data_IF_484625036440
#
_entry.id   IF_484625036440
#
_cell.length_a   1.000
_cell.length_b   1.000
_cell.length_c   1.000
_cell.angle_alpha   90.00
_cell.angle_beta   90.00
_cell.angle_gamma   90.00
#
_symmetry.space_group_name_H-M   'P 1'
#
loop_
_entity.id
_entity.type
_entity.pdbx_description
1 polymer ?
#
# COMPACT_ATOMS: atom_id res chain seq x y z
N UNK A 1 16.35 19.90 -3.90
CA UNK A 1 17.96 20.72 -3.97
C UNK A 1 17.70 21.97 -2.62
N UNK A 2 18.73 22.58 -2.81
CA UNK A 2 18.72 23.90 -2.18
C UNK A 2 18.22 24.76 -2.29
N UNK A 3 17.41 24.75 -3.58
CA UNK A 3 16.20 25.62 -4.36
C UNK A 3 14.88 25.47 -3.61
N UNK A 4 14.73 24.03 -3.04
CA UNK A 4 13.00 23.69 -2.67
C UNK A 4 12.61 22.96 -4.05
N UNK A 5 13.12 22.62 -5.37
CA UNK A 5 12.74 21.83 -6.12
C UNK A 5 12.83 20.41 -5.90
N UNK A 6 11.80 19.60 -5.69
CA UNK A 6 11.67 18.03 -5.94
C UNK A 6 12.01 17.27 -7.06
N UNK A 7 12.71 16.71 -6.78
CA UNK A 7 12.43 15.47 -8.34
C UNK A 7 12.21 14.00 -7.72
N UNK A 8 10.80 13.98 -8.57
CA UNK A 8 11.10 12.37 -8.33
C UNK A 8 10.86 11.90 -9.28
N UNK A 9 11.38 10.44 -9.32
CA UNK A 9 11.53 9.65 -10.95
C UNK A 9 10.89 8.38 -10.67
N UNK A 10 10.34 7.70 -11.51
CA UNK A 10 10.19 6.58 -11.42
C UNK A 10 10.75 5.54 -12.24
N UNK A 11 11.41 4.44 -12.07
CA UNK A 11 12.42 3.55 -13.08
C UNK A 11 11.37 1.93 -12.79
N UNK A 12 11.21 1.78 -14.30
CA UNK A 12 11.18 0.26 -14.23
C UNK A 12 12.06 -0.63 -13.94
N UNK A 13 12.82 -1.26 -13.47
CA UNK A 13 13.98 -2.24 -13.25
C UNK A 13 14.25 -2.83 -14.02
N UNK A 14 13.34 -3.89 -14.71
CA UNK A 14 13.15 -4.84 -16.09
C UNK A 14 13.76 -3.91 -17.12
N UNK A 15 12.83 -2.72 -17.41
CA UNK A 15 12.77 -2.44 -18.85
C UNK A 15 14.09 -1.33 -19.34
N UNK A 16 14.29 -1.11 -17.60
CA UNK A 16 15.26 0.34 -17.99
C UNK A 16 14.50 1.67 -18.23
N UNK A 17 13.16 1.66 -18.30
CA UNK A 17 12.48 3.32 -18.46
C UNK A 17 12.28 3.77 -17.27
N UNK A 18 12.83 4.56 -17.16
CA UNK A 18 12.20 5.74 -16.62
C UNK A 18 11.65 7.06 -16.55
N UNK A 19 10.37 8.11 -15.89
CA UNK A 19 9.88 9.05 -16.17
C UNK A 19 10.28 9.78 -14.66
N UNK A 20 10.34 11.24 -14.96
CA UNK A 20 11.12 11.94 -14.17
C UNK A 20 9.99 13.14 -14.32
N UNK A 21 9.11 13.78 -12.99
CA UNK A 21 8.88 14.58 -12.68
C UNK A 21 9.60 15.65 -12.04
N UNK A 22 9.79 17.16 -12.21
CA UNK A 22 10.25 18.31 -11.25
C UNK A 22 9.05 18.89 -10.77
N UNK A 23 9.16 18.92 -9.13
CA UNK A 23 8.06 19.77 -8.62
C UNK A 23 8.81 20.88 -8.28
N UNK A 24 8.80 22.36 -8.80
CA UNK A 24 8.88 23.39 -8.34
C UNK A 24 8.36 23.97 -7.11
N UNK A 25 8.99 24.47 -5.61
CA UNK A 25 8.23 25.10 -4.90
C UNK A 25 8.47 26.24 -4.66
N UNK A 26 7.04 26.53 -5.77
CA UNK A 26 6.80 28.45 -6.29
C UNK A 26 6.68 29.04 -4.60
N UNK A 27 7.27 30.30 -4.72
CA UNK A 27 7.00 31.04 -3.43
C UNK A 27 5.60 31.59 -3.50
N UNK A 28 4.90 31.44 -2.33
CA UNK A 28 3.94 31.11 -1.88
C UNK A 28 2.83 30.10 -2.29
N UNK A 29 2.81 29.25 -2.54
CA UNK A 29 2.05 27.74 -2.80
C UNK A 29 1.53 27.57 -1.56
N UNK A 30 2.05 27.80 -0.72
CA UNK A 30 0.94 27.95 0.72
C UNK A 30 1.21 29.03 1.33
N UNK A 31 0.56 29.31 2.23
CA UNK A 31 1.39 30.85 3.30
C UNK A 31 1.38 30.45 4.70
N UNK A 32 2.12 30.84 5.38
CA UNK A 32 2.22 30.66 6.29
C UNK A 32 1.28 29.88 7.47
N UNK A 33 0.23 30.60 7.34
CA UNK A 33 -0.97 29.83 8.22
C UNK A 33 -1.53 29.27 7.61
N UNK A 34 -1.13 28.58 6.21
CA UNK A 34 -2.15 27.28 6.25
C UNK A 34 -1.23 26.40 6.10
N UNK A 35 0.14 26.76 6.40
CA UNK A 35 1.48 25.77 6.90
C UNK A 35 0.99 25.31 8.50
N UNK A 36 0.94 26.40 9.13
CA UNK A 36 0.90 25.67 10.43
C UNK A 36 -0.40 25.19 11.18
N UNK A 37 -1.61 25.69 10.12
CA UNK A 37 -2.93 25.14 10.33
C UNK A 37 -2.78 23.63 9.67
N UNK A 38 -2.33 22.75 8.94
CA UNK A 38 -1.72 21.81 8.92
C UNK A 38 -1.05 21.22 9.72
N UNK A 39 -0.17 21.72 10.17
CA UNK A 39 0.46 20.99 11.29
C UNK A 39 0.34 20.61 12.37
N UNK A 40 -0.56 21.95 12.71
CA UNK A 40 -1.70 21.91 14.04
C UNK A 40 -3.10 20.62 14.04
N UNK A 41 -3.62 20.88 12.39
CA UNK A 41 -4.30 19.42 12.49
C UNK A 41 -3.94 18.25 12.18
N UNK A 42 -2.43 18.10 11.83
CA UNK A 42 -1.75 16.52 11.67
C UNK A 42 -1.40 16.21 13.21
N UNK A 43 -1.08 17.05 13.72
CA UNK A 43 -0.74 16.72 15.22
C UNK A 43 -2.19 16.59 16.02
N UNK A 44 -3.24 17.24 15.82
CA UNK A 44 -4.66 16.67 16.30
C UNK A 44 -5.36 15.61 16.14
N UNK A 45 -5.04 15.25 14.71
CA UNK A 45 -5.75 13.93 14.32
C UNK A 45 -4.44 12.86 14.25
N UNK A 46 -3.72 13.01 14.72
CA UNK A 46 -2.39 11.87 14.48
C UNK A 46 -3.01 10.75 15.45
N UNK A 47 -3.22 10.58 16.09
CA UNK A 47 -4.06 9.39 16.96
C UNK A 47 -4.92 8.26 15.85
N UNK A 48 -5.50 9.37 15.96
CA UNK A 48 -7.09 8.88 14.68
C UNK A 48 -6.54 8.40 13.17
N UNK A 49 -5.44 8.94 13.16
CA UNK A 49 -5.10 8.33 11.69
C UNK A 49 -3.59 7.31 11.96
N UNK A 50 -2.93 7.48 13.00
CA UNK A 50 -2.39 6.13 13.41
C UNK A 50 -3.42 4.75 13.30
N UNK A 51 -4.63 5.23 13.79
CA UNK A 51 -5.33 3.84 14.09
C UNK A 51 -6.02 3.92 12.53
N UNK A 52 -6.14 4.17 12.10
CA UNK A 52 -6.69 3.53 10.58
C UNK A 52 -5.88 3.43 9.39
N UNK A 53 -4.25 3.67 9.62
CA UNK A 53 -2.92 3.54 9.16
C UNK A 53 -3.09 1.73 9.65
N UNK A 54 -2.98 1.55 10.89
CA UNK A 54 -2.62 0.33 11.50
C UNK A 54 -4.08 -0.28 11.16
N UNK A 55 -5.25 -0.03 10.92
CA UNK A 55 -6.31 -0.98 10.70
C UNK A 55 -6.33 -1.23 8.86
N UNK A 56 -5.94 -0.53 8.09
CA UNK A 56 -5.47 -0.42 6.58
C UNK A 56 -4.13 -1.32 6.43
N UNK A 57 -2.87 -1.55 7.37
CA UNK A 57 -2.23 -2.19 7.18
C UNK A 57 -2.35 -3.52 7.28
N UNK A 58 -3.36 -3.84 8.89
CA UNK A 58 -3.35 -5.01 9.19
C UNK A 58 -4.67 -6.00 7.84
N UNK A 59 -5.35 -4.87 7.58
CA UNK A 59 -6.31 -5.35 6.41
C UNK A 59 -5.33 -5.97 4.86
N UNK A 60 -4.43 -4.85 4.91
CA UNK A 60 -3.86 -5.45 3.50
C UNK A 60 -3.01 -6.77 4.13
N UNK A 61 -2.42 -7.04 5.01
CA UNK A 61 -1.56 -8.04 5.59
C UNK A 61 -2.48 -9.14 5.42
N UNK A 62 -3.92 -9.45 5.94
CA UNK A 62 -4.61 -10.25 5.69
C UNK A 62 -5.10 -10.26 4.18
N UNK A 63 -5.24 -9.45 3.56
CA UNK A 63 -5.75 -9.46 1.84
C UNK A 63 -4.34 -10.30 1.29
N UNK A 64 -3.15 -10.29 1.49
CA UNK A 64 -1.86 -10.97 1.54
C UNK A 64 -1.40 -11.73 1.65
N UNK A 65 -2.13 -12.54 3.14
CA UNK A 65 -1.77 -13.55 3.38
C UNK A 65 -2.83 -14.69 2.22
N UNK A 66 -4.07 -14.13 2.23
CA UNK A 66 -5.35 -15.03 1.66
C UNK A 66 -4.91 -15.28 0.52
N UNK A 67 -4.26 -14.18 -0.50
CA UNK A 67 -3.47 -14.25 -1.98
C UNK A 67 -2.81 -15.10 -1.63
N UNK A 68 -1.46 -15.22 -1.32
CA UNK A 68 -0.90 -15.89 -1.16
C UNK A 68 -1.21 -17.50 -1.23
N UNK A 69 -1.74 -17.61 0.31
CA UNK A 69 -2.72 -19.26 0.70
C UNK A 69 -3.63 -19.01 -0.64
N UNK A 70 -4.42 -18.68 -1.27
CA UNK A 70 -4.70 -19.12 -2.52
C UNK A 70 -3.75 -19.57 -3.62
N UNK A 71 -3.04 -18.71 -4.28
CA UNK A 71 -1.52 -18.95 -5.21
C UNK A 71 -0.96 -20.18 -4.42
N UNK A 72 -0.77 -20.91 -3.29
CA UNK A 72 -0.12 -22.03 -2.94
C UNK A 72 -1.16 -23.06 -3.23
N UNK A 73 -2.48 -22.67 -2.90
CA UNK A 73 -3.31 -23.95 -3.13
C UNK A 73 -3.80 -24.61 -4.41
N UNK A 74 -3.07 -23.20 -5.24
CA UNK A 74 -3.35 -23.45 -6.79
C UNK A 74 -2.44 -23.76 -7.93
N UNK A 75 -0.82 -24.06 -6.69
CA UNK A 75 0.35 -24.27 -7.40
C UNK A 75 0.19 -25.61 -7.55
N UNK A 76 0.26 -26.30 -8.78
CA UNK A 76 0.59 -27.78 -9.45
C UNK A 76 1.59 -28.68 -8.62
N UNK A 77 2.23 -28.12 -8.06
CA UNK A 77 3.44 -28.88 -6.77
C UNK A 77 2.58 -29.15 -5.83
N UNK A 78 1.57 -28.67 -4.88
CA UNK A 78 0.97 -28.44 -3.69
C UNK A 78 -0.64 -29.26 -4.53
N UNK A 79 -0.96 -29.39 -5.49
CA UNK A 79 -2.40 -29.60 -5.90
C UNK A 79 -2.61 -31.27 -5.28
N UNK A 80 -1.57 -32.02 -6.15
CA UNK A 80 -1.48 -33.28 -5.74
C UNK A 80 -1.32 -33.80 -4.09
N UNK A 81 -0.99 -32.89 -3.17
CA UNK A 81 -0.64 -33.30 -1.81
C UNK A 81 -1.80 -32.55 -1.08
N UNK A 82 -2.77 -32.05 -1.44
CA UNK A 82 -3.76 -31.48 -0.49
C UNK A 82 -5.14 -32.27 -1.26
N UNK A 83 -6.15 -32.60 -0.76
CA UNK A 83 -7.58 -33.44 -0.99
C UNK A 83 -8.21 -32.43 -1.90
N UNK A 84 -9.07 -32.30 -2.89
CA UNK A 84 -9.68 -31.57 -3.59
C UNK A 84 -10.90 -30.72 -2.54
N UNK A 85 -11.23 -31.10 -1.50
CA UNK A 85 -11.92 -31.08 -0.48
C UNK A 85 -11.44 -30.00 0.82
N UNK A 86 -10.24 -30.45 0.95
CA UNK A 86 -9.50 -29.13 1.88
C UNK A 86 -9.17 -28.16 1.25
N UNK A 87 -8.77 -28.05 -0.02
CA UNK A 87 -8.48 -27.15 -1.43
C UNK A 87 -9.57 -26.12 -1.30
N UNK A 88 -11.11 -26.56 -1.54
CA UNK A 88 -12.29 -25.70 -1.88
C UNK A 88 -12.70 -25.16 -0.33
N UNK A 89 -12.21 -26.00 0.96
CA UNK A 89 -12.51 -25.09 1.99
C UNK A 89 -11.55 -23.80 2.27
N UNK A 90 -10.23 -24.41 2.38
CA UNK A 90 -9.25 -23.02 1.86
C UNK A 90 -9.58 -22.10 1.00
N UNK A 91 -10.42 -21.93 -0.28
CA UNK A 91 -10.33 -20.96 -1.46
C UNK A 91 -11.41 -20.45 -0.63
N UNK A 92 -12.45 -21.09 -0.40
CA UNK A 92 -13.69 -20.67 0.32
C UNK A 92 -13.50 -19.25 1.41
N UNK A 93 -13.21 -20.28 2.25
CA UNK A 93 -12.15 -19.41 3.29
C UNK A 93 -11.42 -17.83 2.92
N UNK A 94 -10.91 -18.24 2.40
CA UNK A 94 -9.99 -17.02 1.58
C UNK A 94 -10.86 -16.25 1.08
N UNK A 95 -11.58 -16.50 0.51
CA UNK A 95 -12.69 -15.36 -0.37
C UNK A 95 -13.36 -14.78 0.13
N UNK A 96 -14.08 -15.35 1.61
CA UNK A 96 -14.88 -15.07 2.30
C UNK A 96 -14.08 -13.89 2.97
N UNK A 97 -13.09 -13.94 3.52
CA UNK A 97 -11.75 -13.27 4.67
C UNK A 97 -11.50 -12.06 4.21
N UNK A 98 -12.34 -12.00 2.37
CA UNK A 98 -11.38 -10.86 1.41
C UNK A 98 -12.62 -10.36 0.96
N UNK A 99 -13.80 -10.72 1.46
CA UNK A 99 -14.88 -10.14 0.83
C UNK A 99 -15.09 -8.57 1.92
#
# INVERSE_FOLDING_TARGET
DANGILNVSACDKSTGKESKITITNDKGRLSKEEIERMVNDAEKYRNEDEQQKERITAKNALESYCFNMKSTVEDDKMKDKISETEKQQILDKCNETVK
#
